data_IF_086038154422
#
_entry.id   IF_086038154422
#
_cell.length_a   1.000
_cell.length_b   1.000
_cell.length_c   1.000
_cell.angle_alpha   90.00
_cell.angle_beta   90.00
_cell.angle_gamma   90.00
#
_symmetry.space_group_name_H-M   'P 1'
#
loop_
_entity.id
_entity.type
_entity.pdbx_description
1 polymer ?
#
# COMPACT_ATOMS: atom_id res chain seq x y z
N UNK A 1 -4.04 -19.11 -5.76
CA UNK A 1 -4.75 -19.73 -4.40
C UNK A 1 -4.75 -18.16 -3.26
N UNK A 2 -6.19 -17.70 -4.30
CA UNK A 2 -6.75 -16.05 -3.10
C UNK A 2 -6.84 -16.61 -1.65
N UNK A 3 -6.27 -15.47 -1.08
CA UNK A 3 -6.18 -15.95 0.56
C UNK A 3 -7.39 -14.97 1.17
N UNK A 4 -8.43 -15.09 0.87
CA UNK A 4 -9.53 -14.10 2.04
C UNK A 4 -9.07 -14.18 3.90
N UNK A 5 -8.26 -13.38 4.09
CA UNK A 5 -8.18 -13.26 5.46
C UNK A 5 -8.83 -12.38 5.99
N UNK A 6 -9.85 -13.30 6.99
CA UNK A 6 -10.41 -12.03 8.00
C UNK A 6 -10.37 -12.56 9.61
N UNK A 7 -10.03 -11.14 9.83
CA UNK A 7 -9.38 -11.07 11.08
C UNK A 7 -8.01 -11.92 11.63
N UNK A 8 -6.99 -11.29 11.85
CA UNK A 8 -5.75 -10.95 12.56
C UNK A 8 -4.35 -10.75 12.25
N UNK A 9 -3.61 -10.13 12.38
CA UNK A 9 -1.81 -9.86 12.20
C UNK A 9 -1.57 -10.48 11.63
N UNK A 10 -1.61 -10.85 10.66
CA UNK A 10 -1.09 -12.38 9.83
C UNK A 10 0.66 -11.76 9.54
N UNK A 11 1.82 -12.82 9.60
CA UNK A 11 2.99 -12.52 8.92
C UNK A 11 2.62 -13.93 7.91
N UNK A 12 3.09 -13.54 7.26
CA UNK A 12 3.14 -14.53 5.74
C UNK A 12 4.83 -14.29 5.13
N UNK A 13 5.37 -15.53 5.30
CA UNK A 13 7.58 -15.66 4.95
C UNK A 13 6.92 -16.17 3.47
N UNK A 14 7.96 -15.86 2.76
CA UNK A 14 8.35 -16.28 1.22
C UNK A 14 7.87 -15.45 0.44
N UNK A 15 7.91 -15.93 -0.76
CA UNK A 15 7.71 -15.49 -1.32
C UNK A 15 6.28 -15.74 -2.11
N UNK A 16 5.15 -15.03 -2.27
CA UNK A 16 3.71 -14.92 -3.00
C UNK A 16 3.26 -14.22 -4.12
N UNK A 17 2.80 -14.64 -5.09
CA UNK A 17 2.50 -14.20 -6.25
C UNK A 17 1.46 -13.16 -5.88
N UNK A 18 0.49 -12.70 -5.26
CA UNK A 18 -0.79 -12.00 -4.80
C UNK A 18 -1.00 -11.97 -4.05
N UNK A 19 -1.70 -10.70 -3.40
CA UNK A 19 -2.30 -10.81 -2.30
C UNK A 19 -3.76 -9.84 -2.40
N UNK A 20 -4.37 -10.24 -1.72
CA UNK A 20 -6.56 -9.52 -1.50
C UNK A 20 -6.92 -9.49 -0.62
N UNK A 21 -6.92 -8.66 -0.01
CA UNK A 21 -7.40 -8.10 1.47
C UNK A 21 -9.14 -7.28 0.81
N UNK A 22 -10.29 -7.84 1.10
CA UNK A 22 -11.02 -7.67 0.95
C UNK A 22 -12.23 -7.58 2.21
N UNK A 23 -12.85 -6.48 2.17
CA UNK A 23 -13.35 -6.35 3.48
C UNK A 23 -13.37 -6.87 4.59
N UNK A 24 -11.94 -6.37 5.39
CA UNK A 24 -11.13 -6.75 5.84
C UNK A 24 -11.35 -5.23 7.20
N UNK A 25 -11.34 -5.51 8.18
CA UNK A 25 -11.24 -3.98 9.51
C UNK A 25 -10.34 -4.55 10.32
N UNK A 26 -9.35 -3.73 10.47
CA UNK A 26 -8.08 -3.88 11.64
C UNK A 26 -7.40 -4.78 11.65
N UNK A 27 -6.96 -4.96 9.79
CA UNK A 27 -6.41 -6.14 9.24
C UNK A 27 -5.40 -5.72 9.31
N UNK A 28 -3.59 -6.31 10.02
CA UNK A 28 -2.76 -5.99 10.11
C UNK A 28 -2.20 -7.05 9.19
N UNK A 29 -0.91 -7.01 7.85
CA UNK A 29 -0.66 -8.19 6.99
C UNK A 29 0.72 -7.54 7.19
N UNK A 30 1.88 -8.68 7.28
CA UNK A 30 3.32 -8.48 6.97
C UNK A 30 3.24 -9.31 6.13
N UNK A 31 4.47 -9.69 4.91
CA UNK A 31 4.90 -10.38 3.92
C UNK A 31 6.32 -9.75 3.68
N UNK A 32 7.14 -10.46 3.16
CA UNK A 32 8.37 -10.82 2.74
C UNK A 32 8.12 -10.37 1.60
N UNK A 33 8.16 -11.33 0.65
CA UNK A 33 8.47 -10.91 -1.30
C UNK A 33 6.73 -11.19 -2.24
N UNK A 34 6.13 -10.07 -2.58
CA UNK A 34 4.97 -10.52 -3.62
C UNK A 34 5.01 -10.30 -4.90
N UNK A 35 4.94 -10.79 -5.76
CA UNK A 35 5.65 -10.69 -7.54
C UNK A 35 4.98 -9.81 -8.18
N UNK A 36 3.38 -9.90 -7.43
CA UNK A 36 2.69 -9.01 -8.74
C UNK A 36 2.20 -8.05 -8.04
N UNK A 37 0.83 -7.87 -7.04
CA UNK A 37 0.50 -6.62 -6.19
C UNK A 37 -0.29 -7.16 -5.38
N UNK A 38 -0.45 -6.66 -4.13
CA UNK A 38 -1.82 -6.43 -2.95
C UNK A 38 -2.71 -5.37 -3.22
N UNK A 39 -3.56 -6.11 -3.43
CA UNK A 39 -4.94 -5.56 -3.52
C UNK A 39 -5.80 -5.26 -2.37
N UNK A 40 -6.49 -4.37 -1.60
CA UNK A 40 -6.70 -3.75 -0.72
C UNK A 40 -8.36 -3.12 -1.28
N UNK A 41 -9.21 -4.11 -0.89
CA UNK A 41 -10.80 -4.02 -1.35
C UNK A 41 -11.47 -3.38 -0.35
N UNK A 42 -13.06 -2.75 0.03
CA UNK A 42 -13.49 -2.18 0.43
C UNK A 42 -12.96 -2.79 1.91
N UNK A 43 -12.26 -2.08 2.54
CA UNK A 43 -11.34 -2.26 3.88
C UNK A 43 -11.17 -1.10 4.43
N UNK A 44 -11.29 -1.31 5.93
CA UNK A 44 -11.00 -0.09 7.26
C UNK A 44 -9.90 -0.16 7.89
N UNK A 45 -9.08 0.73 8.42
CA UNK A 45 -7.98 0.83 9.30
C UNK A 45 -7.18 -0.45 8.99
N UNK A 46 -6.98 -0.21 7.57
CA UNK A 46 -5.69 -2.04 7.18
C UNK A 46 -4.40 -1.23 7.51
N UNK A 47 -3.33 -2.34 7.87
CA UNK A 47 -1.95 -2.02 7.67
C UNK A 47 -1.10 -2.98 7.04
N UNK A 48 -0.17 -2.21 6.11
CA UNK A 48 0.18 -3.61 5.51
C UNK A 48 1.86 -3.07 5.53
N UNK A 49 2.28 -4.06 5.57
CA UNK A 49 4.37 -4.17 5.84
C UNK A 49 5.03 -5.45 4.81
N UNK A 50 5.58 -4.66 3.74
CA UNK A 50 6.30 -5.69 3.26
C UNK A 50 7.91 -5.19 3.84
N UNK A 51 8.28 -6.41 3.86
CA UNK A 51 9.97 -6.84 4.01
C UNK A 51 11.22 -6.41 3.15
N UNK A 52 10.39 -7.08 1.88
CA UNK A 52 10.74 -7.21 0.57
C UNK A 52 10.79 -6.76 -0.32
N UNK A 53 10.73 -7.39 -1.78
CA UNK A 53 9.99 -7.22 -3.30
C UNK A 53 8.72 -7.12 -3.23
N UNK A 54 8.14 -6.15 -3.35
CA UNK A 54 6.24 -5.72 -4.56
C UNK A 54 6.78 -4.49 -5.49
N UNK A 55 5.91 -4.80 -6.16
CA UNK A 55 5.83 -4.14 -7.37
C UNK A 55 4.71 -3.05 -7.37
N UNK A 56 3.52 -3.04 -6.65
CA UNK A 56 2.60 -2.83 -6.72
C UNK A 56 1.18 -2.97 -5.50
N UNK A 57 1.04 -1.71 -5.06
CA UNK A 57 -0.25 -1.86 -4.23
C UNK A 57 -1.30 -1.06 -5.12
N UNK A 58 -2.28 -1.71 -4.64
CA UNK A 58 -3.84 -0.94 -5.33
C UNK A 58 -5.19 -1.03 -4.33
N UNK A 59 -5.35 0.37 -3.84
CA UNK A 59 -6.37 0.47 -2.90
C UNK A 59 -7.63 1.13 -3.47
N UNK A 60 -8.93 0.27 -3.37
CA UNK A 60 -9.79 0.83 -3.78
C UNK A 60 -10.79 0.76 -2.77
N UNK A 61 -12.02 1.31 -2.66
CA UNK A 61 -12.81 2.00 -1.50
C UNK A 61 -12.89 2.09 -0.17
N UNK A 62 -11.22 2.23 0.08
CA UNK A 62 -10.73 1.67 1.84
C UNK A 62 -10.96 3.18 2.64
N UNK A 63 -10.66 3.08 3.72
CA UNK A 63 -10.79 4.14 4.44
C UNK A 63 -9.89 3.74 5.71
N UNK A 64 -8.58 4.10 5.67
CA UNK A 64 -8.01 4.38 6.74
C UNK A 64 -6.81 3.01 6.34
N UNK A 65 -5.85 3.40 6.05
CA UNK A 65 -4.76 2.28 5.24
C UNK A 65 -3.09 3.02 5.28
N UNK A 66 -2.40 2.15 5.90
CA UNK A 66 -1.37 2.30 5.91
C UNK A 66 -0.37 1.58 5.53
N UNK A 67 0.63 1.45 4.46
CA UNK A 67 1.51 1.03 3.95
C UNK A 67 3.40 1.10 4.45
N UNK A 68 3.75 0.21 4.77
CA UNK A 68 4.90 -0.28 5.23
C UNK A 68 5.96 -0.73 3.52
N UNK A 69 6.62 0.32 3.25
CA UNK A 69 7.45 -0.08 2.09
C UNK A 69 8.69 -0.61 2.86
N UNK A 70 9.48 -1.96 2.43
CA UNK A 70 10.96 -1.71 2.74
C UNK A 70 12.16 -0.89 1.51
N UNK A 71 13.45 -1.13 1.83
CA UNK A 71 14.37 -0.33 1.01
C UNK A 71 14.03 -1.24 -0.84
N UNK A 72 13.76 -2.26 -0.93
CA UNK A 72 13.73 -3.46 -2.42
C UNK A 72 12.07 -2.90 -2.75
N UNK A 73 11.37 -2.64 -1.98
CA UNK A 73 9.86 -2.08 -2.48
C UNK A 73 9.65 -0.33 -2.56
N UNK A 74 10.40 0.50 -2.36
CA UNK A 74 10.51 1.72 -2.44
C UNK A 74 9.78 2.61 -3.51
N UNK A 75 10.00 1.78 -4.70
CA UNK A 75 9.39 2.26 -5.91
C UNK A 75 8.59 1.26 -6.12
N UNK A 76 8.12 0.96 -5.29
CA UNK A 76 6.59 -0.10 -5.65
C UNK A 76 5.56 1.27 -6.28
N UNK A 77 4.71 1.15 -7.47
CA UNK A 77 3.54 1.91 -7.39
C UNK A 77 2.12 1.27 -6.60
N UNK A 78 1.89 2.65 -6.50
CA UNK A 78 0.58 2.97 -5.61
C UNK A 78 -0.69 3.50 -6.51
N UNK A 79 -1.87 2.75 -6.67
CA UNK A 79 -2.94 3.22 -7.18
C UNK A 79 -3.92 3.46 -6.17
N UNK A 80 -4.80 4.85 -6.47
CA UNK A 80 -5.74 4.43 -5.29
C UNK A 80 -7.03 4.81 -6.01
N UNK A 81 -7.86 4.53 -5.05
CA UNK A 81 -9.89 4.92 -5.95
C UNK A 81 -10.61 4.81 -4.64
N UNK A 82 -11.00 6.04 -4.82
CA UNK A 82 -12.25 6.12 -3.83
C UNK A 82 -11.89 5.70 -2.97
N UNK A 83 -10.89 6.52 -1.92
CA UNK A 83 -10.10 5.64 -0.59
C UNK A 83 -9.35 6.90 -0.14
N UNK A 84 -9.96 6.56 1.60
CA UNK A 84 -9.50 7.81 2.08
C UNK A 84 -8.36 7.47 3.32
N UNK A 85 -7.40 8.37 3.60
CA UNK A 85 -6.74 8.31 4.40
C UNK A 85 -5.78 7.36 4.36
N UNK A 86 -5.00 7.47 3.31
CA UNK A 86 -3.98 6.46 2.86
C UNK A 86 -2.98 7.29 3.00
N UNK A 87 -1.76 6.42 4.20
CA UNK A 87 -0.46 6.91 4.31
C UNK A 87 0.75 5.76 3.60
N UNK A 88 1.22 6.44 2.89
CA UNK A 88 2.43 5.31 2.32
C UNK A 88 3.92 6.23 2.95
N UNK A 89 4.24 4.84 3.57
CA UNK A 89 5.61 5.07 4.43
C UNK A 89 6.73 4.49 3.49
N UNK A 90 6.99 5.32 3.89
CA UNK A 90 8.61 5.13 2.18
C UNK A 90 10.10 4.73 3.54
N UNK A 91 10.83 3.62 3.62
CA UNK A 91 11.90 3.91 4.51
C UNK A 91 13.00 4.84 3.30
N UNK A 92 13.71 5.98 4.46
CA UNK A 92 14.85 6.82 4.17
C UNK A 92 16.22 6.49 4.84
N UNK A 93 16.29 5.05 5.74
CA UNK A 93 17.69 4.74 6.54
C UNK A 93 17.32 3.85 7.43
N UNK A 94 18.06 3.47 8.50
CA UNK A 94 18.01 1.91 8.91
C UNK A 94 16.54 2.25 10.25
N UNK A 95 15.66 3.14 10.48
CA UNK A 95 14.63 3.42 11.31
C UNK A 95 13.77 4.82 10.92
N UNK A 96 14.04 5.18 9.95
CA UNK A 96 13.28 6.63 9.57
C UNK A 96 12.88 6.28 8.14
N UNK A 97 11.20 6.42 8.29
CA UNK A 97 9.82 6.61 7.25
C UNK A 97 9.68 7.81 7.09
N UNK A 98 9.08 8.19 6.01
CA UNK A 98 8.43 9.57 5.40
C UNK A 98 7.51 8.86 5.17
N UNK A 99 6.27 9.69 5.75
CA UNK A 99 4.78 9.49 5.53
C UNK A 99 4.45 10.21 4.27
N UNK A 100 4.00 10.03 3.07
CA UNK A 100 2.91 10.36 1.90
C UNK A 100 1.58 10.26 1.98
N UNK A 101 1.06 11.56 3.02
CA UNK A 101 -1.09 11.14 2.84
C UNK A 101 -1.14 11.32 1.15
N UNK A 102 -1.93 10.42 0.99
CA UNK A 102 -2.84 10.34 -0.33
C UNK A 102 -4.27 10.21 0.09
N UNK A 103 -4.84 11.58 -0.77
CA UNK A 103 -6.16 11.57 -0.41
C UNK A 103 -7.19 11.03 -1.64
N UNK A 104 -7.47 10.24 -1.77
CA UNK A 104 -8.08 9.75 -3.11
C UNK A 104 -9.80 9.94 -3.13
N UNK A 105 -10.10 11.12 -3.23
CA UNK A 105 -11.32 11.18 -3.67
C UNK A 105 -11.83 10.73 -4.75
N UNK A 106 -11.30 10.41 -5.82
CA UNK A 106 -11.68 10.00 -7.61
C UNK A 106 -10.58 9.14 -7.67
N UNK A 107 -10.48 8.34 -9.07
CA UNK A 107 -9.58 7.34 -9.34
C UNK A 107 -8.23 8.24 -9.52
N UNK A 108 -7.11 8.10 -8.98
CA UNK A 108 -5.95 8.37 -8.38
C UNK A 108 -4.44 7.53 -8.49
N UNK A 109 -3.69 7.36 -9.79
CA UNK A 109 -2.28 6.62 -9.61
C UNK A 109 -1.15 7.54 -9.16
N UNK A 110 -0.18 6.89 -8.56
CA UNK A 110 0.44 7.34 -7.62
C UNK A 110 2.11 6.50 -8.11
N UNK A 111 2.65 6.73 -9.21
CA UNK A 111 3.51 6.40 -9.55
C UNK A 111 5.18 7.02 -8.69
N UNK A 112 5.67 5.64 -8.11
CA UNK A 112 6.95 5.74 -7.48
C UNK A 112 8.10 5.61 -8.25
N UNK A 113 8.47 5.95 -9.39
CA UNK A 113 9.71 5.90 -10.39
C UNK A 113 11.04 6.92 -10.57
N UNK A 114 11.93 6.27 -10.37
CA UNK A 114 13.53 7.11 -9.89
C UNK A 114 13.59 8.06 -10.90
N UNK A 115 12.83 8.70 -11.50
CA UNK A 115 12.97 9.24 -13.15
C UNK A 115 11.89 9.96 -13.14
N UNK A 116 10.53 9.70 -12.44
CA UNK A 116 9.46 11.06 -13.20
C UNK A 116 8.34 10.62 -12.50
N UNK A 117 7.88 11.99 -11.63
CA UNK A 117 6.74 12.52 -11.64
C UNK A 117 5.77 12.30 -10.56
N UNK A 118 5.55 12.96 -9.28
CA UNK A 118 4.10 13.20 -9.23
C UNK A 118 3.11 13.42 -10.54
N UNK A 119 2.21 12.40 -11.07
CA UNK A 119 1.56 12.89 -12.02
C UNK A 119 0.19 13.64 -10.94
N UNK A 120 0.11 14.27 -10.27
CA UNK A 120 -1.38 14.41 -10.09
C UNK A 120 -2.24 15.11 -10.64
N UNK A 121 -3.14 13.87 -10.83
CA UNK A 121 -4.76 14.25 -11.54
C UNK A 121 -4.99 15.06 -10.55
N UNK A 122 -5.13 15.44 -9.50
CA UNK A 122 -5.92 16.34 -9.15
C UNK A 122 -5.31 17.06 -8.14
N UNK A 123 -5.35 18.49 -8.08
CA UNK A 123 -4.94 19.64 -7.22
C UNK A 123 -4.95 19.50 -5.29
N UNK A 124 -4.53 18.07 -5.30
CA UNK A 124 -4.85 18.18 -3.53
C UNK A 124 -3.39 17.89 -2.66
N UNK A 125 -3.31 18.85 -2.29
CA UNK A 125 -2.28 18.51 -1.49
C UNK A 125 -1.66 18.01 -0.83
N UNK A 126 -0.34 17.46 -1.48
CA UNK A 126 0.88 16.35 -0.53
C UNK A 126 1.61 17.28 0.34
N UNK A 127 0.83 17.33 1.47
CA UNK A 127 1.86 17.91 2.48
C UNK A 127 3.02 17.17 2.64
N UNK A 128 3.79 17.09 2.90
CA UNK A 128 5.67 16.41 2.50
C UNK A 128 5.69 16.53 4.64
#
# INVERSE_FOLDING_TARGET
MSFTLTISSHYISGISYYFLLDNCKKTGVVFDHLISSIDVVNCQSVKIQCLGQLSTVNIDKTDGCQVFLSEDSKYADVITAKSSEINILIPKGTDDFVSFFCFSKEMFTIFLDNIRRYSVIDKANIRA
#
